data_IF_157829247112
#
_entry.id   IF_157829247112
#
_cell.length_a   1.000
_cell.length_b   1.000
_cell.length_c   1.000
_cell.angle_alpha   90.00
_cell.angle_beta   90.00
_cell.angle_gamma   90.00
#
_symmetry.space_group_name_H-M   'P 1'
#
loop_
_entity.id
_entity.type
_entity.pdbx_description
1 polymer ?
#
# COMPACT_ATOMS: atom_id res chain seq x y z
N UNK A 1 19.80 -11.57 2.49
CA UNK A 1 19.56 -10.57 0.48
C UNK A 1 18.20 -11.38 0.59
N UNK A 2 17.65 -9.66 0.01
CA UNK A 2 16.31 -9.84 0.12
C UNK A 2 15.95 -9.90 -1.54
N UNK A 3 14.65 -10.72 -2.37
CA UNK A 3 14.55 -10.75 -3.49
C UNK A 3 13.55 -10.10 -3.49
N UNK A 4 12.94 -10.42 -5.08
CA UNK A 4 11.50 -10.06 -5.65
C UNK A 4 10.90 -11.11 -5.09
N UNK A 5 9.94 -10.93 -4.71
CA UNK A 5 8.76 -12.05 -4.43
C UNK A 5 7.53 -11.09 -5.03
N UNK A 6 6.03 -12.09 -5.52
CA UNK A 6 5.20 -11.33 -6.13
C UNK A 6 4.25 -12.13 -4.15
N UNK A 7 3.36 -11.51 -3.80
CA UNK A 7 2.32 -11.30 -2.79
C UNK A 7 1.05 -10.81 -3.09
N UNK A 8 0.17 -12.08 -2.98
CA UNK A 8 -1.61 -12.20 -3.03
C UNK A 8 -2.11 -11.08 -1.67
N UNK A 9 -2.71 -10.15 -2.12
CA UNK A 9 -3.77 -9.04 -1.26
C UNK A 9 -4.92 -9.37 -1.39
N UNK A 10 -6.37 -9.66 -0.44
CA UNK A 10 -7.36 -9.70 -0.82
C UNK A 10 -7.61 -7.90 -0.65
N UNK A 11 -8.30 -7.59 -1.68
CA UNK A 11 -8.86 -6.28 -1.40
C UNK A 11 -10.47 -6.51 -0.68
N UNK A 12 -10.93 -5.61 0.03
CA UNK A 12 -12.16 -5.22 0.25
C UNK A 12 -12.98 -4.20 -0.71
N UNK A 13 -14.33 -4.52 -0.86
CA UNK A 13 -14.77 -4.00 -1.85
C UNK A 13 -14.37 -2.58 -1.75
N UNK A 14 -14.35 -1.80 -0.61
CA UNK A 14 -13.91 -0.29 -0.56
C UNK A 14 -12.62 -0.10 -1.08
N UNK A 15 -11.17 -1.15 -0.61
CA UNK A 15 -10.34 -0.79 -1.39
C UNK A 15 -10.10 -0.90 -3.27
N UNK A 16 -10.23 -2.00 -3.17
CA UNK A 16 -10.70 -2.33 -5.14
C UNK A 16 -11.60 -1.08 -5.41
N UNK A 17 -12.74 -0.28 -4.78
CA UNK A 17 -13.01 0.80 -5.62
C UNK A 17 -11.73 2.04 -5.65
N UNK A 18 -10.89 1.96 -4.42
CA UNK A 18 -10.33 3.26 -4.15
C UNK A 18 -9.02 2.98 -4.99
N UNK A 19 -8.19 1.92 -5.56
CA UNK A 19 -7.58 1.71 -6.05
C UNK A 19 -7.91 1.93 -7.68
N UNK A 20 -8.81 1.28 -7.84
CA UNK A 20 -9.58 1.48 -9.32
C UNK A 20 -9.61 2.68 -9.50
N UNK A 21 -10.21 3.91 -8.73
CA UNK A 21 -10.38 5.01 -9.22
C UNK A 21 -8.84 5.67 -9.24
N UNK A 22 -7.35 5.30 -8.23
CA UNK A 22 -6.47 5.77 -8.31
C UNK A 22 -6.22 5.48 -9.84
N UNK A 23 -5.54 4.25 -9.72
CA UNK A 23 -5.19 3.62 -11.28
C UNK A 23 -5.83 4.44 -12.48
N UNK A 24 -7.22 4.61 -12.36
CA UNK A 24 -7.87 5.13 -13.54
C UNK A 24 -7.10 6.52 -13.78
N UNK A 25 -6.65 7.31 -12.79
CA UNK A 25 -6.28 8.70 -12.89
C UNK A 25 -4.95 8.94 -13.18
N UNK A 26 -4.06 7.55 -12.43
CA UNK A 26 -2.65 7.77 -12.75
C UNK A 26 -2.40 6.97 -14.56
N UNK A 27 -3.47 6.59 -15.05
CA UNK A 27 -3.36 5.85 -16.47
C UNK A 27 -2.21 4.38 -15.96
N UNK A 28 -2.80 3.39 -15.10
CA UNK A 28 -1.92 2.44 -14.65
C UNK A 28 -2.53 1.04 -14.24
N UNK A 29 -2.13 -0.05 -14.54
CA UNK A 29 -2.47 -1.29 -14.09
C UNK A 29 -2.90 -1.01 -12.65
N UNK A 30 -4.07 -1.74 -12.01
CA UNK A 30 -4.21 -1.62 -10.43
C UNK A 30 -2.74 -2.25 -9.57
N UNK A 31 -2.12 -3.64 -10.46
CA UNK A 31 -1.11 -4.11 -9.66
C UNK A 31 -0.06 -3.10 -9.83
N UNK A 32 -0.05 -2.56 -11.13
CA UNK A 32 1.59 -1.06 -11.05
C UNK A 32 1.15 -0.19 -9.96
N UNK A 33 -0.47 0.38 -9.04
CA UNK A 33 -0.76 1.22 -8.98
C UNK A 33 -0.74 0.85 -7.07
N UNK A 34 -0.87 -0.23 -6.77
CA UNK A 34 -0.78 -1.32 -6.05
C UNK A 34 0.50 -1.29 -5.26
N UNK A 35 1.26 -1.91 -6.27
CA UNK A 35 3.12 -1.93 -6.06
C UNK A 35 3.57 -0.33 -5.59
N UNK A 36 3.73 0.45 -6.44
CA UNK A 36 4.07 1.94 -6.11
C UNK A 36 3.08 2.77 -5.12
N UNK A 37 2.06 2.44 -4.50
CA UNK A 37 1.31 2.99 -3.21
C UNK A 37 1.97 2.09 -1.82
N UNK A 38 2.41 0.35 -2.08
CA UNK A 38 2.44 -0.12 -0.88
C UNK A 38 4.16 0.19 -0.61
N UNK A 39 5.21 0.25 -2.22
CA UNK A 39 6.11 0.82 -1.84
C UNK A 39 6.32 2.28 -1.24
N UNK A 40 5.60 3.26 -0.98
CA UNK A 40 5.54 4.29 -0.80
C UNK A 40 5.10 4.91 0.80
N UNK A 41 3.94 4.21 0.99
CA UNK A 41 3.68 3.42 2.36
C UNK A 41 4.70 3.36 3.22
N UNK A 42 5.06 2.28 3.08
CA UNK A 42 6.23 1.58 3.52
C UNK A 42 7.74 2.41 3.98
N UNK A 43 7.79 3.63 3.07
CA UNK A 43 8.69 4.20 2.91
C UNK A 43 8.65 5.59 3.87
N UNK A 44 7.36 5.80 3.45
CA UNK A 44 6.60 7.07 4.02
C UNK A 44 6.09 6.91 5.73
N UNK A 45 6.23 5.69 6.12
CA UNK A 45 5.35 5.15 7.19
C UNK A 45 5.83 3.75 7.75
N UNK A 46 7.16 3.88 8.50
CA UNK A 46 7.85 2.65 8.88
C UNK A 46 7.38 2.04 9.83
N UNK A 47 6.50 2.63 10.82
CA UNK A 47 5.57 2.27 11.77
C UNK A 47 4.49 2.24 11.78
N UNK A 48 3.45 1.46 11.60
CA UNK A 48 2.06 1.20 11.66
C UNK A 48 1.59 0.13 12.91
N UNK A 49 1.49 0.23 13.71
CA UNK A 49 0.62 -0.53 14.83
C UNK A 49 -0.64 -1.28 14.45
N UNK A 50 -1.28 -0.01 13.82
CA UNK A 50 -2.94 -0.70 13.19
C UNK A 50 -2.90 1.09 11.91
N UNK A 51 -4.23 0.56 11.60
CA UNK A 51 -4.56 1.68 10.38
C UNK A 51 -4.68 3.02 11.50
N UNK A 52 -4.03 3.63 11.24
CA UNK A 52 -4.02 5.49 11.35
C UNK A 52 -3.60 5.55 12.80
N UNK A 53 -2.64 4.49 13.46
CA UNK A 53 -1.96 4.11 14.93
C UNK A 53 -0.80 3.83 14.15
N UNK A 54 0.55 5.01 14.69
CA UNK A 54 1.91 4.73 14.72
C UNK A 54 2.47 4.54 16.17
N UNK A 55 3.62 3.30 15.82
CA UNK A 55 4.03 2.85 17.36
C UNK A 55 4.41 4.43 17.71
N UNK A 56 4.34 4.43 18.77
CA UNK A 56 5.09 6.06 19.86
C UNK A 56 6.46 5.45 20.03
N UNK A 57 7.53 6.41 19.11
CA UNK A 57 8.93 6.26 20.20
C UNK A 57 8.37 6.73 21.52
N UNK A 58 8.76 5.54 22.43
CA UNK A 58 9.37 5.98 23.74
C UNK A 58 10.54 6.66 23.85
N UNK A 59 9.98 7.74 24.21
CA UNK A 59 11.74 8.59 24.34
C UNK A 59 11.49 8.68 25.89
#
# INVERSE_FOLDING_TARGET
MFSSVATVVELTPEMNRLLSQAAARSRRSKTQEATIRLFDHLKNFPDIATEGRRFRENN
#
